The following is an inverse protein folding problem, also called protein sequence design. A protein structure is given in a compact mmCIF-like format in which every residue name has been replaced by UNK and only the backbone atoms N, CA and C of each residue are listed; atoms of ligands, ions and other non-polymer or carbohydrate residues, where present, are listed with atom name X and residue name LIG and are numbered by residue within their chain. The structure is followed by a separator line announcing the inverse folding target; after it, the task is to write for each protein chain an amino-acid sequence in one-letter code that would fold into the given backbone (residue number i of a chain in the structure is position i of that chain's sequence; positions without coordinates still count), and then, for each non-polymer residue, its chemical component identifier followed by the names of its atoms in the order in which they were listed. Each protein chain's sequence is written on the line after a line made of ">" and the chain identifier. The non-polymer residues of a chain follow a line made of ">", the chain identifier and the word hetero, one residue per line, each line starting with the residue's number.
data_IF_580394049754
#
_entry.id   IF_580394049754
#
_cell.length_a   1.000
_cell.length_b   1.000
_cell.length_c   1.000
_cell.angle_alpha   90.00
_cell.angle_beta   90.00
_cell.angle_gamma   90.00
#
_symmetry.space_group_name_H-M   'P 1'
#
loop_
_entity.id
_entity.type
_entity.pdbx_description
1 polymer ?
#
# COMPACT_ATOMS: atom_id res chain seq x y z
N UNK A 1 40.72 57.06 22.80
CA UNK A 1 41.22 55.85 21.52
C UNK A 1 40.77 54.99 21.70
N UNK A 2 39.98 54.55 20.41
CA UNK A 2 39.23 52.83 20.76
C UNK A 2 40.13 52.51 19.60
N UNK A 3 40.75 51.23 19.99
CA UNK A 3 41.11 50.32 19.37
C UNK A 3 40.63 49.00 19.92
N UNK A 4 40.09 47.64 19.12
CA UNK A 4 38.66 47.62 19.49
C UNK A 4 38.92 45.75 20.10
N UNK A 5 38.11 45.70 20.77
CA UNK A 5 38.02 43.92 21.53
C UNK A 5 37.96 42.89 20.20
N UNK A 6 37.88 42.81 19.19
CA UNK A 6 38.23 41.71 18.13
C UNK A 6 39.16 40.64 18.07
N UNK A 7 39.37 40.86 19.71
CA UNK A 7 40.80 39.56 20.20
C UNK A 7 39.77 38.00 20.16
N UNK A 8 38.48 38.42 21.06
CA UNK A 8 38.25 36.98 21.40
C UNK A 8 37.92 36.02 19.67
N UNK A 9 37.41 36.44 19.09
CA UNK A 9 37.56 35.55 17.74
C UNK A 9 38.22 35.06 17.35
N UNK A 10 39.38 35.56 17.55
CA UNK A 10 40.87 35.00 16.91
C UNK A 10 41.44 34.07 18.06
N UNK A 11 41.52 34.00 19.61
CA UNK A 11 41.89 33.35 20.23
C UNK A 11 40.68 32.06 19.78
N UNK A 12 39.09 31.88 19.57
CA UNK A 12 38.61 31.04 19.76
C UNK A 12 38.92 29.76 17.92
N UNK A 13 38.93 31.15 17.38
CA UNK A 13 39.35 30.34 15.98
C UNK A 13 40.87 29.73 16.29
N UNK A 14 41.46 30.40 16.97
CA UNK A 14 42.90 29.26 17.11
C UNK A 14 42.73 27.91 18.33
N UNK A 15 41.79 28.10 18.74
CA UNK A 15 41.36 27.11 19.68
C UNK A 15 41.17 26.12 18.95
N UNK A 16 39.81 26.36 18.22
CA UNK A 16 39.17 25.28 16.95
C UNK A 16 40.24 24.83 16.45
N UNK A 17 41.29 25.48 15.55
CA UNK A 17 42.52 25.03 15.10
C UNK A 17 43.52 24.27 15.66
N UNK A 18 43.53 24.48 17.05
CA UNK A 18 44.46 23.46 17.76
C UNK A 18 43.57 21.85 18.34
N UNK A 19 42.46 22.17 18.68
CA UNK A 19 41.24 20.88 18.88
C UNK A 19 40.61 20.20 17.73
N UNK A 20 42.06 20.01 16.58
CA UNK A 20 41.15 19.63 15.22
C UNK A 20 40.27 18.42 15.65
N UNK A 21 40.49 17.45 16.82
CA UNK A 21 39.80 16.04 16.79
C UNK A 21 37.87 16.49 17.14
N UNK A 22 38.39 17.94 17.88
CA UNK A 22 36.76 18.35 18.53
C UNK A 22 35.87 19.25 16.97
N UNK A 23 36.85 19.39 16.69
CA UNK A 23 36.16 19.92 15.00
C UNK A 23 35.39 18.88 14.58
N UNK A 24 36.39 17.64 13.82
CA UNK A 24 36.14 16.32 13.21
C UNK A 24 35.02 15.52 13.95
N UNK A 25 34.85 15.51 15.27
CA UNK A 25 33.78 15.12 16.10
C UNK A 25 32.80 15.55 15.67
N UNK A 26 32.28 16.96 15.86
CA UNK A 26 31.13 17.96 15.57
C UNK A 26 31.18 17.88 14.23
N UNK A 27 31.85 17.71 13.40
CA UNK A 27 31.40 17.30 11.77
C UNK A 27 30.79 16.44 11.85
N UNK A 28 31.60 14.74 12.22
CA UNK A 28 31.24 13.96 11.99
C UNK A 28 29.30 13.68 12.89
N UNK A 29 29.29 14.07 14.14
CA UNK A 29 28.07 14.31 14.82
C UNK A 29 27.02 15.12 13.82
N UNK A 30 27.63 16.08 13.19
CA UNK A 30 26.34 17.25 11.87
C UNK A 30 26.34 16.30 10.73
N UNK A 31 27.05 15.29 10.29
CA UNK A 31 26.62 14.36 9.21
C UNK A 31 25.70 13.34 9.43
N UNK A 32 26.60 13.03 10.93
CA UNK A 32 25.45 11.51 11.27
C UNK A 32 23.62 12.35 11.30
N UNK A 33 23.41 13.37 12.39
CA UNK A 33 22.76 14.18 11.96
C UNK A 33 21.62 14.42 11.38
N UNK A 34 22.29 14.82 10.19
CA UNK A 34 21.80 15.03 8.76
C UNK A 34 21.50 13.76 8.42
N UNK A 35 22.49 12.72 8.09
CA UNK A 35 22.12 11.26 7.86
C UNK A 35 21.21 10.47 8.20
N UNK A 36 20.60 10.62 9.43
CA UNK A 36 19.30 10.32 10.32
C UNK A 36 18.30 10.90 10.06
N UNK A 37 18.55 11.96 9.52
CA UNK A 37 16.65 12.74 9.07
C UNK A 37 16.44 12.33 7.68
N UNK A 38 17.66 11.80 6.71
CA UNK A 38 17.40 12.23 5.58
C UNK A 38 16.74 10.65 5.55
N UNK A 39 17.23 9.66 6.50
CA UNK A 39 17.03 8.17 6.04
C UNK A 39 15.58 7.78 6.50
N UNK A 40 15.49 9.16 7.74
CA UNK A 40 13.50 8.85 8.06
C UNK A 40 12.61 9.84 6.84
N UNK A 41 13.10 10.61 6.50
CA UNK A 41 12.17 11.11 5.10
C UNK A 41 12.30 10.68 4.13
N UNK A 42 13.38 9.23 3.28
CA UNK A 42 13.39 8.38 2.46
C UNK A 42 12.40 7.13 3.24
N UNK A 43 12.47 6.35 4.31
CA UNK A 43 11.69 5.38 4.84
C UNK A 43 10.32 6.28 4.45
N UNK A 44 9.71 7.06 5.09
CA UNK A 44 8.47 7.86 4.77
C UNK A 44 7.97 7.21 3.88
N UNK A 45 8.87 8.04 2.61
CA UNK A 45 8.55 8.23 1.20
C UNK A 45 8.60 6.68 0.62
N UNK A 46 9.66 6.17 1.15
CA UNK A 46 9.06 4.43 0.48
C UNK A 46 7.91 3.49 1.05
N UNK A 47 7.58 4.04 2.24
CA UNK A 47 6.36 3.58 2.98
C UNK A 47 5.20 3.67 2.36
N UNK A 48 5.34 5.13 2.26
CA UNK A 48 4.11 5.33 1.40
C UNK A 48 3.92 5.14 -0.35
N UNK A 49 4.64 4.72 -0.98
CA UNK A 49 5.02 4.20 -1.89
C UNK A 49 4.02 2.74 -1.91
N UNK A 50 4.85 2.04 -1.16
CA UNK A 50 4.37 0.31 -1.26
C UNK A 50 3.44 0.50 -0.39
N UNK A 51 2.46 1.67 0.46
CA UNK A 51 1.20 1.53 0.99
C UNK A 51 0.34 1.58 -0.41
N UNK A 52 1.15 2.69 -1.07
CA UNK A 52 0.07 2.91 -2.29
C UNK A 52 -0.43 1.39 -3.21
N UNK A 53 1.19 0.85 -3.59
CA UNK A 53 1.03 -0.16 -4.67
C UNK A 53 0.14 -1.66 -3.78
N UNK A 54 0.23 -1.60 -2.60
CA UNK A 54 -0.31 -2.47 -1.69
C UNK A 54 -2.21 -2.07 -1.56
N UNK A 55 -2.49 -0.70 -1.48
CA UNK A 55 -4.37 -0.54 -1.59
C UNK A 55 -4.05 -1.10 -3.17
N UNK A 56 -3.01 -0.60 -4.04
CA UNK A 56 -3.79 -0.99 -5.61
C UNK A 56 -3.89 -2.63 -5.52
N UNK A 57 -2.92 -2.95 -5.45
CA UNK A 57 -3.16 -4.77 -5.27
C UNK A 57 -4.54 -4.88 -4.38
N UNK A 58 -4.69 -4.52 -3.69
CA UNK A 58 -6.12 -4.77 -2.72
C UNK A 58 -7.47 -4.78 -3.53
N UNK A 59 -7.18 -3.45 -4.17
CA UNK A 59 -8.21 -2.79 -5.48
C UNK A 59 -8.68 -4.55 -6.38
N UNK A 60 -7.51 -4.53 -6.81
CA UNK A 60 -7.62 -5.37 -8.24
C UNK A 60 -7.93 -6.88 -7.52
N UNK A 61 -7.24 -6.79 -6.47
CA UNK A 61 -8.42 -8.15 -6.05
C UNK A 61 -10.13 -8.25 -5.56
N UNK A 62 -10.27 -7.47 -5.24
CA UNK A 62 -11.40 -7.22 -4.99
C UNK A 62 -12.34 -7.00 -6.20
N UNK A 63 -11.70 -6.47 -7.15
CA UNK A 63 -12.67 -6.81 -8.61
C UNK A 63 -12.25 -7.57 -8.99
N UNK A 64 -11.29 -8.64 -9.14
CA UNK A 64 -11.50 -10.28 -9.44
C UNK A 64 -12.23 -10.71 -8.82
N UNK A 65 -12.20 -10.22 -7.44
CA UNK A 65 -13.26 -11.46 -6.57
C UNK A 65 -14.74 -11.15 -7.14
N UNK A 66 -15.26 -10.05 -7.27
CA UNK A 66 -16.50 -9.46 -7.93
C UNK A 66 -16.73 -10.20 -9.49
N UNK A 67 -15.65 -9.75 -10.40
CA UNK A 67 -15.78 -10.43 -11.60
C UNK A 67 -15.94 -11.81 -11.42
N UNK A 68 -15.41 -12.45 -10.95
CA UNK A 68 -15.26 -14.60 -10.72
C UNK A 68 -17.06 -14.45 -9.91
N UNK A 69 -17.56 -13.53 -9.09
CA UNK A 69 -18.88 -13.59 -8.61
C UNK A 69 -20.05 -13.55 -9.58
N UNK A 70 -19.55 -12.58 -10.28
CA UNK A 70 -20.44 -12.03 -12.13
C UNK A 70 -20.65 -13.52 -12.58
N UNK A 71 -19.75 -13.88 -13.27
CA UNK A 71 -18.99 -15.15 -13.75
C UNK A 71 -20.17 -16.43 -13.29
N UNK A 72 -19.69 -16.73 -12.04
CA UNK A 72 -20.73 -18.03 -11.00
C UNK A 72 -22.21 -17.42 -11.46
N UNK A 73 -22.10 -16.41 -11.14
CA UNK A 73 -23.84 -15.78 -11.46
C UNK A 73 -24.54 -16.25 -12.43
N UNK A 74 -23.80 -16.34 -13.69
CA UNK A 74 -24.44 -16.22 -14.96
C UNK A 74 -24.40 -17.90 -15.56
N UNK A 75 -23.77 -18.69 -14.98
CA UNK A 75 -23.39 -19.96 -15.64
C UNK A 75 -24.64 -20.88 -14.51
N UNK A 76 -24.52 -21.13 -13.72
CA UNK A 76 -25.34 -22.30 -13.11
C UNK A 76 -26.92 -22.46 -13.79
N UNK A 77 -27.41 -21.22 -12.65
CA UNK A 77 -28.91 -21.69 -12.15
C UNK A 77 -29.58 -20.31 -13.71
N UNK A 78 -29.14 -19.24 -13.55
CA UNK A 78 -30.66 -18.49 -15.09
C UNK A 78 -30.32 -19.11 -16.03
N UNK A 79 -29.07 -19.58 -16.71
CA UNK A 79 -28.78 -20.11 -17.90
C UNK A 79 -29.60 -21.21 -18.28
N UNK A 80 -29.09 -22.28 -17.14
CA UNK A 80 -30.11 -23.80 -17.59
C UNK A 80 -31.98 -23.07 -17.44
N UNK A 81 -32.11 -22.68 -16.45
CA UNK A 81 -33.52 -22.38 -16.40
C UNK A 81 -34.27 -21.48 -17.50
N UNK A 82 -33.16 -20.21 -18.28
CA UNK A 82 -33.36 -20.08 -19.18
C UNK A 82 -33.81 -20.61 -20.94
N UNK A 83 -32.97 -21.82 -20.62
CA UNK A 83 -32.77 -22.57 -22.26
C UNK A 83 -33.99 -24.04 -21.99
N UNK A 84 -34.03 -24.12 -20.31
CA UNK A 84 -35.28 -25.47 -20.38
C UNK A 84 -36.70 -24.36 -20.67
N UNK A 85 -36.54 -23.43 -20.00
CA UNK A 85 -38.07 -22.49 -20.40
C UNK A 85 -38.08 -21.59 -21.98
N UNK A 86 -37.23 -21.34 -22.16
CA UNK A 86 -37.34 -20.49 -23.49
C UNK A 86 -36.80 -21.59 -24.72
N UNK A 87 -36.11 -22.61 -25.02
CA UNK A 87 -35.56 -23.61 -26.20
C UNK A 87 -36.67 -24.61 -25.65
N UNK A 88 -36.52 -25.25 -24.21
CA UNK A 88 -37.04 -25.96 -24.21
C UNK A 88 -39.03 -26.21 -23.88
N UNK A 89 -39.72 -25.10 -23.87
CA UNK A 89 -40.74 -25.00 -23.59
C UNK A 89 -41.42 -25.66 -21.84
N UNK A 90 -40.15 -25.99 -21.10
CA UNK A 90 -40.57 -26.32 -19.90
C UNK A 90 -41.19 -25.14 -19.17
N UNK A 91 -42.22 -25.68 -18.41
CA UNK A 91 -42.75 -24.57 -17.39
C UNK A 91 -42.53 -25.51 -16.11
N UNK A 92 -42.26 -24.52 -14.85
CA UNK A 92 -43.24 -25.61 -13.37
C UNK A 92 -44.16 -26.17 -13.42
N UNK A 93 -43.95 -27.71 -13.54
CA UNK A 93 -45.38 -28.10 -12.86
C UNK A 93 -45.84 -27.97 -11.56
N UNK A 94 -47.44 -27.99 -11.85
CA UNK A 94 -48.14 -27.81 -10.62
C UNK A 94 -47.87 -29.01 -9.49
N UNK A 95 -48.23 -28.91 -8.55
CA UNK A 95 -48.61 -30.19 -7.84
C UNK A 95 -49.27 -30.78 -8.26
N UNK A 96 -51.02 -30.59 -8.47
CA UNK A 96 -51.43 -31.48 -9.33
C UNK A 96 -51.10 -32.53 -10.40
N UNK A 97 -49.79 -31.76 -11.15
CA UNK A 97 -49.26 -32.86 -12.42
C UNK A 97 -48.20 -33.71 -11.78
N UNK A 98 -47.72 -33.78 -10.56
CA UNK A 98 -46.85 -34.97 -10.22
C UNK A 98 -47.19 -35.73 -9.97
N UNK A 99 -46.19 -37.02 -10.82
CA UNK A 99 -46.74 -38.35 -10.88
C UNK A 99 -45.72 -39.29 -10.21
N UNK A 100 -45.72 -39.74 -9.16
CA UNK A 100 -44.45 -40.74 -8.51
C UNK A 100 -44.20 -41.86 -8.84
N UNK A 101 -43.49 -42.25 -9.76
CA UNK A 101 -42.84 -43.80 -10.05
C UNK A 101 -42.13 -43.91 -9.00
N UNK A 102 -42.56 -45.26 -8.29
CA UNK A 102 -41.61 -46.34 -7.52
C UNK A 102 -41.06 -47.16 -8.88
N UNK A 103 -39.75 -46.82 -8.57
CA UNK A 103 -39.00 -47.87 -9.23
C UNK A 103 -38.42 -49.13 -8.55
N UNK A 104 -38.93 -50.13 -9.29
CA UNK A 104 -38.29 -51.42 -8.80
C UNK A 104 -37.25 -51.92 -8.22
#
# INVERSE_FOLDING_TARGET
>A
MSKPSLTLPRIVLHDLWQHKWILLLALLVLSNAVAVVYTSHVSRKLTTEWDQLLQERDRLDIEWRNLLLEEQSQTEHSRITRIASKDLNMSRPLPSEEIVVKVP
#
